data_IF_256391280796
#
_entry.id   IF_256391280796
#
_cell.length_a   1.000
_cell.length_b   1.000
_cell.length_c   1.000
_cell.angle_alpha   90.00
_cell.angle_beta   90.00
_cell.angle_gamma   90.00
#
_symmetry.space_group_name_H-M   'P 1'
#
loop_
_entity.id
_entity.type
_entity.pdbx_description
1 polymer ?
#
# COMPACT_ATOMS: atom_id res chain seq x y z
N UNK A 1 0.31 -1.88 -3.85
CA UNK A 1 -1.05 -2.19 -2.55
C UNK A 1 -1.75 -3.10 -2.87
N UNK A 2 -2.20 -3.71 -1.85
CA UNK A 2 -3.24 -4.91 -2.38
C UNK A 2 -4.55 -4.49 -1.25
N UNK A 3 -5.75 -4.95 -1.73
CA UNK A 3 -6.99 -4.88 -1.52
C UNK A 3 -8.31 -5.93 -1.79
N UNK A 4 -9.13 -6.05 -1.21
CA UNK A 4 -9.94 -6.93 -1.73
C UNK A 4 -11.39 -5.90 -2.27
N UNK A 5 -12.37 -6.45 -2.67
CA UNK A 5 -13.60 -6.28 -3.06
C UNK A 5 -14.41 -7.02 -2.57
N UNK A 6 -15.74 -6.86 -1.28
CA UNK A 6 -16.35 -8.06 -1.07
C UNK A 6 -18.20 -7.79 -1.56
N UNK A 7 -18.60 -8.61 -2.29
CA UNK A 7 -19.82 -8.59 -2.82
C UNK A 7 -20.85 -9.96 -2.21
N UNK A 8 -21.96 -9.17 -2.10
CA UNK A 8 -23.06 -9.52 -1.25
C UNK A 8 -24.48 -9.79 -2.15
N UNK A 9 -24.74 -10.58 -2.96
CA UNK A 9 -26.18 -10.80 -3.55
C UNK A 9 -26.70 -12.06 -3.83
N UNK A 10 -28.26 -12.36 -3.31
CA UNK A 10 -29.01 -13.11 -3.61
C UNK A 10 -28.22 -14.26 -2.89
N UNK A 11 -27.83 -14.58 -1.47
CA UNK A 11 -27.62 -15.58 -0.77
C UNK A 11 -26.33 -16.37 -1.35
N UNK A 12 -25.33 -15.37 -2.05
CA UNK A 12 -23.81 -15.48 -2.76
C UNK A 12 -23.18 -14.64 -1.85
N UNK A 13 -21.57 -14.86 -2.30
CA UNK A 13 -20.76 -14.02 -1.29
C UNK A 13 -19.27 -14.10 -2.22
N UNK A 14 -19.22 -13.08 -3.04
CA UNK A 14 -17.80 -12.77 -3.69
C UNK A 14 -16.64 -12.58 -3.46
N UNK A 15 -15.49 -12.85 -3.22
CA UNK A 15 -14.19 -11.71 -2.75
C UNK A 15 -13.23 -12.06 -4.02
N UNK A 16 -13.21 -10.51 -4.43
CA UNK A 16 -11.85 -10.20 -5.75
C UNK A 16 -10.82 -9.58 -5.17
N UNK A 17 -9.64 -10.19 -5.23
CA UNK A 17 -8.51 -9.40 -4.98
C UNK A 17 -7.34 -8.74 -5.92
N UNK A 18 -7.47 -7.88 -5.34
CA UNK A 18 -6.86 -6.98 -6.38
C UNK A 18 -5.63 -6.03 -5.73
N UNK A 19 -4.28 -6.09 -6.73
CA UNK A 19 -3.28 -5.69 -6.68
C UNK A 19 -3.32 -3.68 -7.12
N UNK A 20 -2.92 -2.84 -6.84
CA UNK A 20 -2.36 -1.40 -7.72
C UNK A 20 -0.86 -1.64 -7.87
N UNK A 21 -0.62 -1.24 -8.74
CA UNK A 21 0.70 -0.73 -8.76
C UNK A 21 1.42 0.18 -8.00
N UNK A 22 2.45 0.14 -7.64
CA UNK A 22 2.55 1.22 -6.52
C UNK A 22 4.25 1.61 -7.00
N UNK A 23 4.42 3.40 -6.95
CA UNK A 23 5.48 3.51 -7.44
C UNK A 23 6.44 3.50 -5.81
N UNK A 24 7.52 2.75 -5.54
CA UNK A 24 7.85 2.57 -4.11
C UNK A 24 9.04 3.50 -3.42
N UNK A 25 10.06 4.11 -5.25
CA UNK A 25 10.92 5.11 -5.06
C UNK A 25 9.93 6.84 -5.00
N UNK A 26 9.18 6.70 -5.48
CA UNK A 26 8.04 7.92 -4.74
C UNK A 26 7.98 7.83 -3.01
N UNK A 27 7.38 7.19 -2.70
CA UNK A 27 7.19 6.83 -1.74
C UNK A 27 8.56 7.17 -0.66
N UNK A 28 9.37 6.10 -0.71
CA UNK A 28 10.73 6.66 -0.85
C UNK A 28 11.28 7.97 -0.24
N UNK A 29 11.36 8.60 -1.62
CA UNK A 29 11.30 9.87 -1.21
C UNK A 29 10.95 11.16 -0.86
N UNK A 30 9.39 10.80 -0.67
CA UNK A 30 7.98 11.59 0.13
C UNK A 30 8.31 11.25 1.66
N UNK A 31 9.14 9.91 2.24
CA UNK A 31 9.35 9.66 3.37
C UNK A 31 10.31 10.68 3.86
N UNK A 32 11.62 10.67 3.10
CA UNK A 32 12.46 11.44 3.18
C UNK A 32 12.56 12.95 3.48
N UNK A 33 11.73 13.75 2.24
CA UNK A 33 11.40 15.03 2.44
C UNK A 33 10.35 15.18 3.61
N UNK A 34 9.54 14.62 4.23
CA UNK A 34 8.25 14.57 5.02
C UNK A 34 8.79 15.41 6.43
N UNK A 35 10.22 15.05 6.83
CA UNK A 35 10.83 16.05 7.63
C UNK A 35 10.19 15.26 8.91
N UNK A 36 9.55 13.98 9.41
CA UNK A 36 9.06 13.22 10.18
C UNK A 36 10.44 12.27 11.26
N UNK A 37 10.28 12.36 12.18
CA UNK A 37 11.53 11.29 13.16
C UNK A 37 11.24 9.70 12.72
N UNK A 38 12.62 9.80 12.67
CA UNK A 38 13.11 8.44 11.93
C UNK A 38 12.40 8.27 10.71
N UNK A 39 12.71 9.24 9.28
CA UNK A 39 12.57 8.88 8.24
C UNK A 39 13.29 8.16 7.68
N UNK A 40 14.62 7.87 7.79
CA UNK A 40 15.18 6.66 7.17
C UNK A 40 15.33 5.45 7.51
N UNK A 41 14.74 5.20 8.79
CA UNK A 41 14.14 3.70 9.49
C UNK A 41 13.10 3.69 8.45
N UNK A 42 11.84 4.10 8.21
CA UNK A 42 10.72 3.97 7.59
C UNK A 42 10.56 3.78 6.22
N UNK A 43 11.88 4.77 5.80
CA UNK A 43 12.22 4.88 4.29
C UNK A 43 12.62 3.25 3.56
N UNK A 44 13.51 2.72 4.77
CA UNK A 44 14.26 1.46 4.68
C UNK A 44 13.05 0.17 4.47
N UNK A 45 11.79 0.15 5.17
CA UNK A 45 10.93 -0.77 5.21
C UNK A 45 10.20 -0.72 3.64
N UNK A 46 10.42 0.12 3.25
CA UNK A 46 9.81 0.18 1.59
C UNK A 46 10.95 0.08 0.75
N UNK A 47 12.37 -0.30 0.81
CA UNK A 47 13.15 -0.51 -0.04
C UNK A 47 13.42 -2.00 0.01
N UNK A 48 12.81 -3.23 0.41
CA UNK A 48 12.65 -4.44 0.16
C UNK A 48 11.54 -4.74 -0.83
#
# INVERSE_FOLDING_TARGET
GEYAILRAEDNQLAIEFRRVPLDVDAIVRAIRASGIPHAEKLAKEWEK
#
